data_IF_277740202048
#
_entry.id   IF_277740202048
#
_cell.length_a   1.000
_cell.length_b   1.000
_cell.length_c   1.000
_cell.angle_alpha   90.00
_cell.angle_beta   90.00
_cell.angle_gamma   90.00
#
_symmetry.space_group_name_H-M   'P 1'
#
loop_
_entity.id
_entity.type
_entity.pdbx_description
1 polymer ?
#
# COMPACT_ATOMS: atom_id res chain seq x y z
N UNK A 1 -16.78 17.66 7.61
CA UNK A 1 -17.80 18.96 7.90
C UNK A 1 -17.21 19.45 9.12
N UNK A 2 -17.08 19.10 10.74
CA UNK A 2 -16.40 19.39 11.51
C UNK A 2 -14.86 19.61 11.94
N UNK A 3 -14.50 18.80 10.96
CA UNK A 3 -12.56 19.78 10.88
C UNK A 3 -12.14 20.54 9.73
N UNK A 4 -12.68 20.39 8.51
CA UNK A 4 -12.84 21.20 7.72
C UNK A 4 -13.27 22.45 7.70
N UNK A 5 -14.44 22.60 8.32
CA UNK A 5 -15.45 24.16 8.49
C UNK A 5 -16.08 23.90 6.57
N UNK A 6 -15.94 23.23 6.15
CA UNK A 6 -16.46 23.41 4.40
C UNK A 6 -18.12 23.50 4.51
N UNK A 7 -18.80 23.08 5.93
CA UNK A 7 -20.44 23.20 5.64
C UNK A 7 -21.08 24.31 5.64
N UNK A 8 -20.24 25.60 5.93
CA UNK A 8 -20.85 27.23 5.77
C UNK A 8 -21.15 27.28 4.58
N UNK A 9 -20.40 26.97 3.54
CA UNK A 9 -20.90 27.27 2.35
C UNK A 9 -21.71 26.25 1.20
N UNK A 10 -22.54 26.53 0.35
CA UNK A 10 -23.43 25.89 -0.03
C UNK A 10 -22.92 25.63 -1.18
N UNK A 11 -22.32 24.24 -1.79
CA UNK A 11 -21.60 23.54 -2.33
C UNK A 11 -20.05 24.85 -2.75
N UNK A 12 -19.34 24.46 -2.07
CA UNK A 12 -17.96 24.93 -2.09
C UNK A 12 -17.02 25.08 -3.12
N UNK A 13 -17.47 23.69 -3.74
CA UNK A 13 -16.57 23.48 -5.12
C UNK A 13 -17.62 24.08 -6.20
N UNK A 14 -18.42 24.38 -6.44
CA UNK A 14 -19.41 25.11 -7.48
C UNK A 14 -18.70 25.80 -8.46
N UNK A 15 -19.04 25.73 -9.96
CA UNK A 15 -18.31 26.30 -10.67
C UNK A 15 -16.81 25.85 -10.87
N UNK A 16 -16.49 24.92 -10.30
CA UNK A 16 -15.36 24.36 -10.29
C UNK A 16 -15.03 23.50 -11.95
N UNK A 17 -14.71 23.71 -12.78
CA UNK A 17 -14.84 22.80 -14.18
C UNK A 17 -14.11 21.84 -13.72
N UNK A 18 -13.10 21.28 -12.89
CA UNK A 18 -12.70 19.89 -12.51
C UNK A 18 -13.38 19.10 -11.67
N UNK A 19 -14.07 19.81 -10.74
CA UNK A 19 -14.93 19.01 -10.01
C UNK A 19 -16.41 18.90 -10.44
N UNK A 20 -17.08 19.62 -11.28
CA UNK A 20 -18.01 19.39 -12.29
C UNK A 20 -18.00 18.10 -13.59
N UNK A 21 -16.95 18.28 -14.06
CA UNK A 21 -16.16 17.44 -14.99
C UNK A 21 -16.23 15.66 -14.63
N UNK A 22 -15.59 16.06 -13.40
CA UNK A 22 -15.33 14.58 -12.10
C UNK A 22 -16.44 13.87 -11.65
N UNK A 23 -17.78 15.33 -11.25
CA UNK A 23 -19.00 14.54 -10.71
C UNK A 23 -19.35 13.58 -11.92
N UNK A 24 -19.72 14.65 -13.42
CA UNK A 24 -20.05 14.01 -14.63
C UNK A 24 -20.04 12.61 -14.65
N UNK A 25 -18.61 12.56 -14.93
CA UNK A 25 -17.67 11.23 -15.27
C UNK A 25 -18.22 9.78 -14.30
N UNK A 26 -18.24 10.25 -12.83
CA UNK A 26 -18.66 9.56 -12.16
C UNK A 26 -20.30 8.92 -12.27
N UNK A 27 -20.57 9.81 -12.54
CA UNK A 27 -22.36 9.78 -12.63
C UNK A 27 -22.61 8.57 -13.82
N UNK A 28 -21.93 9.10 -14.54
CA UNK A 28 -21.84 8.03 -16.03
C UNK A 28 -21.25 7.12 -15.97
N UNK A 29 -20.28 6.38 -15.13
CA UNK A 29 -19.75 5.48 -14.45
C UNK A 29 -20.47 4.60 -13.80
N UNK A 30 -21.22 5.21 -12.47
CA UNK A 30 -21.90 4.59 -11.67
C UNK A 30 -23.32 4.05 -12.42
N UNK A 31 -23.73 4.91 -13.70
CA UNK A 31 -25.42 4.53 -14.64
C UNK A 31 -24.98 3.38 -14.89
N UNK A 32 -23.74 3.17 -15.68
CA UNK A 32 -23.20 2.19 -16.58
C UNK A 32 -22.78 1.18 -16.01
N UNK A 33 -22.28 1.11 -14.67
CA UNK A 33 -22.80 -0.29 -13.78
C UNK A 33 -24.02 -0.29 -13.15
N UNK A 34 -24.98 0.19 -13.06
CA UNK A 34 -26.35 0.42 -12.74
C UNK A 34 -27.14 -0.41 -14.04
N UNK A 35 -26.97 -0.19 -14.90
CA UNK A 35 -27.51 -0.13 -16.28
C UNK A 35 -27.04 -1.95 -16.45
N UNK A 36 -25.89 -2.27 -16.10
CA UNK A 36 -25.33 -3.70 -16.68
C UNK A 36 -26.22 -4.56 -15.47
N UNK A 37 -26.35 -4.03 -14.64
CA UNK A 37 -27.01 -5.39 -12.97
C UNK A 37 -28.75 -5.30 -13.53
N UNK A 38 -29.10 -4.06 -14.16
CA UNK A 38 -30.33 -4.79 -14.67
C UNK A 38 -30.52 -5.30 -15.52
N UNK A 39 -29.45 -5.13 -17.07
CA UNK A 39 -29.42 -6.07 -17.77
C UNK A 39 -29.32 -7.61 -17.57
N UNK A 40 -28.52 -7.99 -16.01
CA UNK A 40 -28.74 -9.16 -15.69
C UNK A 40 -29.82 -9.96 -14.68
N UNK A 41 -31.01 -9.02 -15.11
CA UNK A 41 -32.67 -9.10 -14.51
C UNK A 41 -32.68 -8.75 -13.30
N UNK A 42 -31.52 -7.52 -12.52
CA UNK A 42 -31.85 -6.63 -11.58
C UNK A 42 -30.89 -7.44 -10.83
N UNK A 43 -30.34 -6.82 -9.40
CA UNK A 43 -29.35 -7.05 -8.41
C UNK A 43 -29.58 -8.90 -8.19
N UNK A 44 -30.72 -9.38 -7.64
CA UNK A 44 -30.84 -10.49 -6.96
C UNK A 44 -29.97 -11.57 -7.84
N UNK A 45 -30.94 -11.48 -9.61
CA UNK A 45 -30.23 -12.31 -10.37
C UNK A 45 -28.84 -12.51 -10.87
N UNK A 46 -28.21 -10.67 -10.74
CA UNK A 46 -26.95 -10.47 -11.08
C UNK A 46 -25.89 -11.31 -9.83
N UNK A 47 -26.11 -11.43 -8.34
CA UNK A 47 -25.95 -12.02 -7.70
C UNK A 47 -25.93 -13.23 -7.51
N UNK A 48 -26.93 -14.19 -8.14
CA UNK A 48 -27.23 -15.39 -8.28
C UNK A 48 -26.09 -16.07 -9.48
N UNK A 49 -26.43 -15.20 -10.52
CA UNK A 49 -25.53 -15.93 -11.73
C UNK A 49 -24.19 -15.32 -11.48
N UNK A 50 -23.33 -14.79 -10.62
CA UNK A 50 -22.10 -14.71 -10.09
C UNK A 50 -21.31 -13.27 -10.83
N UNK A 51 -22.76 -12.83 -11.70
CA UNK A 51 -21.86 -11.14 -12.33
C UNK A 51 -21.27 -11.24 -10.95
N UNK A 52 -21.82 -10.04 -10.05
CA UNK A 52 -21.57 -9.22 -8.97
C UNK A 52 -20.08 -9.99 -8.18
N UNK A 53 -19.87 -10.96 -8.27
CA UNK A 53 -18.75 -11.37 -7.83
C UNK A 53 -17.57 -11.57 -8.74
N UNK A 54 -18.09 -11.77 -10.20
CA UNK A 54 -16.61 -11.57 -11.54
C UNK A 54 -16.60 -9.79 -11.29
N UNK A 55 -17.29 -8.74 -11.36
CA UNK A 55 -17.09 -7.89 -11.40
C UNK A 55 -15.96 -7.12 -9.79
N UNK A 56 -16.22 -8.02 -8.81
CA UNK A 56 -15.36 -7.90 -7.55
C UNK A 56 -14.41 -8.11 -7.42
N UNK A 57 -13.85 -8.98 -8.05
CA UNK A 57 -12.52 -10.23 -8.57
C UNK A 57 -11.70 -9.53 -8.93
N UNK A 58 -12.92 -9.09 -10.42
CA UNK A 58 -11.49 -8.31 -11.16
C UNK A 58 -11.31 -6.81 -10.93
N UNK A 59 -11.86 -6.05 -9.46
CA UNK A 59 -11.55 -4.72 -9.48
C UNK A 59 -10.67 -4.98 -8.47
N UNK A 60 -10.71 -6.33 -7.35
CA UNK A 60 -10.18 -6.62 -6.50
C UNK A 60 -8.27 -6.76 -7.26
N UNK A 61 -8.44 -7.93 -7.98
CA UNK A 61 -7.14 -8.25 -8.83
C UNK A 61 -6.35 -6.54 -9.33
N UNK A 62 -7.40 -6.07 -10.14
CA UNK A 62 -6.69 -4.57 -10.36
C UNK A 62 -5.71 -3.53 -8.65
N UNK A 63 -6.47 -3.66 -7.98
CA UNK A 63 -5.93 -3.17 -6.65
C UNK A 63 -4.64 -3.72 -6.41
N UNK A 64 -5.08 -5.09 -6.43
CA UNK A 64 -3.99 -5.66 -5.73
C UNK A 64 -2.78 -5.86 -6.32
N UNK A 65 -2.70 -5.74 -7.79
CA UNK A 65 -1.56 -5.43 -8.56
C UNK A 65 -0.82 -4.20 -8.60
N UNK A 66 -1.99 -3.22 -8.11
CA UNK A 66 -1.38 -1.44 -8.16
C UNK A 66 -0.96 -1.13 -6.90
N UNK A 67 -1.06 -2.44 -5.72
CA UNK A 67 -0.34 -2.08 -3.99
C UNK A 67 0.75 -2.68 -4.64
N UNK A 68 0.68 -3.86 -5.28
CA UNK A 68 1.91 -4.74 -5.33
C UNK A 68 3.53 -3.87 -6.05
N UNK A 69 2.74 -3.05 -6.96
CA UNK A 69 3.65 -2.18 -7.37
C UNK A 69 4.03 -1.17 -7.07
N UNK A 70 3.32 -0.61 -6.10
CA UNK A 70 3.66 0.42 -4.94
C UNK A 70 3.12 2.27 -5.79
N UNK A 71 2.05 1.35 -6.85
CA UNK A 71 0.99 2.63 -7.41
C UNK A 71 0.21 2.76 -6.49
N UNK A 72 -0.30 2.40 -5.82
CA UNK A 72 -1.13 2.53 -4.79
C UNK A 72 -0.71 2.20 -3.33
N UNK A 73 -0.67 3.44 -2.67
CA UNK A 73 0.32 3.79 -1.30
C UNK A 73 -0.08 3.32 -0.47
N UNK A 74 0.03 2.38 0.56
CA UNK A 74 -0.85 2.09 1.65
C UNK A 74 0.27 2.35 2.75
N UNK A 75 -0.08 3.55 3.95
CA UNK A 75 0.95 3.90 4.54
C UNK A 75 1.00 2.72 5.99
N UNK A 76 1.85 2.60 6.27
CA UNK A 76 2.54 1.69 7.36
C UNK A 76 2.53 -0.09 7.06
N UNK A 77 2.50 0.03 5.03
CA UNK A 77 1.82 -1.31 4.58
C UNK A 77 3.50 -1.41 3.62
N UNK A 78 2.98 -0.45 2.43
CA UNK A 78 4.26 -1.02 1.03
C UNK A 78 4.40 0.93 1.37
N UNK A 79 4.33 1.55 2.23
CA UNK A 79 4.85 2.81 2.30
C UNK A 79 4.69 3.18 3.69
N UNK A 80 6.56 3.65 4.16
CA UNK A 80 6.87 4.05 5.37
C UNK A 80 6.19 3.11 6.87
N UNK A 81 6.62 1.81 6.41
CA UNK A 81 6.75 0.17 7.28
C UNK A 81 7.30 0.53 8.67
N UNK A 82 6.63 -0.08 9.72
CA UNK A 82 7.55 0.04 11.08
C UNK A 82 7.77 -1.08 11.30
N UNK A 83 9.10 -1.60 11.46
CA UNK A 83 10.08 -2.35 11.22
C UNK A 83 10.13 -2.90 12.88
N UNK A 84 9.94 -1.84 13.90
CA UNK A 84 9.50 -2.02 15.38
C UNK A 84 8.01 -2.08 15.81
N UNK A 85 7.62 -2.23 14.90
CA UNK A 85 5.68 -2.51 15.26
C UNK A 85 5.77 -3.93 16.16
N UNK A 86 4.72 -3.81 17.28
CA UNK A 86 4.96 -5.09 18.15
C UNK A 86 3.92 -5.79 17.46
N UNK A 87 3.79 -6.42 17.26
CA UNK A 87 2.26 -7.73 16.40
C UNK A 87 1.44 -7.76 17.52
N UNK A 88 -0.11 -8.20 17.22
CA UNK A 88 -0.99 -8.15 17.65
C UNK A 88 -1.31 -9.64 18.51
N UNK A 89 -1.00 -9.68 19.71
CA UNK A 89 -1.69 -10.40 20.17
C UNK A 89 -2.32 -11.35 19.90
N UNK A 90 -2.22 -13.19 19.86
CA UNK A 90 -3.23 -13.86 19.09
C UNK A 90 -4.74 -14.04 19.68
N UNK A 91 -5.11 -13.40 20.89
CA UNK A 91 -6.04 -13.25 21.03
C UNK A 91 -7.35 -12.14 20.19
N UNK A 92 -5.88 -11.05 20.38
CA UNK A 92 -6.60 -10.28 19.28
C UNK A 92 -6.74 -10.26 17.61
N UNK A 93 -6.01 -11.00 17.26
CA UNK A 93 -6.15 -11.78 15.57
C UNK A 93 -7.59 -12.09 15.24
N UNK A 94 -8.28 -11.49 14.19
CA UNK A 94 -9.26 -12.54 14.13
C UNK A 94 -9.36 -12.14 12.49
N UNK A 95 -9.37 -13.33 11.61
CA UNK A 95 -9.61 -14.27 10.62
C UNK A 95 -11.06 -13.54 10.59
N UNK A 96 -10.96 -12.48 9.58
CA UNK A 96 -11.72 -11.85 8.35
C UNK A 96 -12.73 -12.87 7.91
N UNK A 97 -14.08 -13.16 8.14
CA UNK A 97 -14.54 -13.96 7.29
C UNK A 97 -15.41 -13.21 6.29
N UNK A 98 -15.07 -13.72 5.37
CA UNK A 98 -15.55 -13.46 3.66
C UNK A 98 -15.03 -11.85 3.07
N UNK A 99 -13.79 -11.05 3.47
CA UNK A 99 -13.09 -10.23 3.58
C UNK A 99 -12.00 -9.95 3.37
N UNK A 100 -11.11 -9.50 1.94
CA UNK A 100 -9.94 -10.07 1.67
C UNK A 100 -9.34 -8.46 1.88
N UNK A 101 -8.39 -8.87 2.65
CA UNK A 101 -7.23 -7.73 3.17
C UNK A 101 -6.12 -7.13 1.92
N UNK A 102 -6.06 -5.72 1.94
CA UNK A 102 -5.04 -5.50 0.81
C UNK A 102 -3.83 -5.58 1.17
N UNK A 103 -3.40 -5.76 2.86
CA UNK A 103 -2.25 -6.05 3.50
C UNK A 103 -2.00 -7.32 3.45
N UNK A 104 -2.28 -8.43 3.45
CA UNK A 104 -2.07 -9.94 3.22
C UNK A 104 -0.96 -10.21 2.81
N UNK A 105 -0.63 -10.04 1.62
CA UNK A 105 0.73 -10.24 1.17
C UNK A 105 1.86 -9.40 1.57
N UNK A 106 2.07 -8.66 2.14
CA UNK A 106 3.23 -7.63 2.86
C UNK A 106 3.08 -8.27 4.58
N UNK A 107 1.89 -8.63 4.90
CA UNK A 107 1.82 -9.23 6.25
C UNK A 107 2.21 -10.95 6.37
N UNK A 108 2.18 -11.33 5.25
CA UNK A 108 2.86 -12.62 4.66
C UNK A 108 4.15 -12.55 4.79
N UNK A 109 5.13 -11.78 4.45
CA UNK A 109 6.27 -11.36 3.90
C UNK A 109 6.56 -10.68 5.45
N UNK A 110 6.28 -9.86 5.96
CA UNK A 110 6.66 -9.30 7.56
C UNK A 110 6.59 -10.82 8.11
N UNK A 111 5.57 -11.22 8.43
CA UNK A 111 5.58 -12.60 9.52
C UNK A 111 6.88 -13.78 9.41
N UNK A 112 6.78 -14.10 8.03
CA UNK A 112 8.32 -14.44 7.75
C UNK A 112 9.65 -14.21 8.24
N UNK A 113 9.57 -12.80 8.21
CA UNK A 113 10.72 -11.42 8.68
C UNK A 113 10.62 -11.95 10.14
N UNK A 114 9.60 -11.79 10.95
CA UNK A 114 9.89 -11.89 12.47
C UNK A 114 9.59 -13.76 12.82
N UNK A 115 9.20 -14.61 12.14
CA UNK A 115 9.72 -16.06 12.43
C UNK A 115 11.21 -15.87 12.49
N UNK A 116 11.85 -15.49 11.19
CA UNK A 116 13.28 -15.25 11.49
C UNK A 116 13.98 -14.65 12.52
N UNK A 117 13.68 -13.42 12.83
CA UNK A 117 13.81 -12.70 13.64
C UNK A 117 13.75 -13.24 15.41
N UNK A 118 12.49 -14.18 15.44
CA UNK A 118 12.71 -14.77 16.53
C UNK A 118 13.50 -15.92 16.73
N UNK A 119 13.85 -16.92 15.36
CA UNK A 119 14.81 -17.42 15.63
C UNK A 119 16.47 -17.59 15.64
N UNK A 120 16.65 -15.86 15.12
CA UNK A 120 18.13 -15.61 14.97
C UNK A 120 18.45 -14.75 15.60
N UNK A 121 17.44 -13.40 15.98
CA UNK A 121 17.76 -12.67 17.18
C UNK A 121 18.08 -11.30 16.36
N UNK A 122 17.96 -11.19 15.15
CA UNK A 122 17.95 -10.42 13.66
C UNK A 122 17.03 -10.47 12.76
N UNK A 123 16.66 -9.39 12.52
CA UNK A 123 15.95 -9.57 11.16
C UNK A 123 16.30 -9.99 9.72
N UNK A 124 16.06 -10.65 8.64
CA UNK A 124 16.60 -10.51 7.35
C UNK A 124 17.19 -8.89 6.93
N UNK A 125 18.51 -9.12 6.64
CA UNK A 125 19.64 -7.46 6.83
C UNK A 125 19.83 -7.63 5.02
N UNK A 126 19.43 -6.13 4.37
CA UNK A 126 20.39 -6.09 3.38
C UNK A 126 21.21 -5.21 3.52
N UNK A 127 22.62 -4.77 3.09
CA UNK A 127 23.25 -4.01 2.88
C UNK A 127 23.14 -2.59 1.78
N UNK A 128 23.11 -1.63 2.56
CA UNK A 128 22.88 -0.38 1.57
C UNK A 128 24.37 -0.10 1.10
N UNK A 129 25.21 0.18 -0.29
CA UNK A 129 26.21 0.88 -0.40
C UNK A 129 26.41 2.25 -0.98
N UNK A 130 25.78 3.28 -0.37
CA UNK A 130 25.35 4.69 -1.08
C UNK A 130 26.76 5.31 -1.62
N UNK A 131 26.91 5.34 -2.70
CA UNK A 131 28.11 5.69 -3.62
C UNK A 131 28.04 7.21 -3.67
N UNK A 132 28.86 8.13 -3.08
CA UNK A 132 29.08 9.65 -3.65
C UNK A 132 28.86 10.54 -2.59
N UNK A 133 28.07 11.97 -2.64
CA UNK A 133 27.62 12.49 -1.57
C UNK A 133 26.41 12.42 -1.37
N UNK A 134 25.80 12.69 -0.16
CA UNK A 134 24.46 12.52 0.16
C UNK A 134 23.56 12.91 -0.59
N UNK A 135 23.39 14.24 -1.21
CA UNK A 135 22.68 14.42 -2.36
C UNK A 135 22.33 13.83 -3.59
N UNK A 136 23.60 13.28 -3.84
CA UNK A 136 22.88 11.91 -4.94
C UNK A 136 22.46 10.43 -4.76
N UNK A 137 22.71 10.61 -3.52
CA UNK A 137 21.84 9.08 -2.93
C UNK A 137 20.84 9.15 -1.80
N UNK A 138 20.43 9.89 -1.30
CA UNK A 138 19.60 9.92 -0.53
C UNK A 138 18.24 9.42 -0.69
N UNK A 139 17.68 10.10 -2.01
CA UNK A 139 16.58 9.67 -2.42
C UNK A 139 16.33 7.88 -2.61
N UNK A 140 17.38 7.49 -3.57
CA UNK A 140 17.33 6.25 -3.88
C UNK A 140 17.25 4.59 -2.50
N UNK A 141 18.30 5.80 -1.60
CA UNK A 141 18.61 4.68 -0.35
C UNK A 141 17.13 5.02 0.58
N UNK A 142 16.77 5.93 0.54
CA UNK A 142 15.75 5.80 1.50
C UNK A 142 14.01 5.57 0.70
N UNK A 143 14.21 4.81 -0.36
CA UNK A 143 13.40 3.98 -1.43
C UNK A 143 13.74 2.67 -1.15
N UNK A 144 14.89 1.95 -0.93
CA UNK A 144 15.49 1.50 -0.92
C UNK A 144 15.27 0.79 0.46
N UNK A 145 15.48 1.50 1.22
CA UNK A 145 14.96 1.05 2.76
C UNK A 145 13.17 1.04 2.99
N UNK A 146 12.98 1.84 2.27
CA UNK A 146 11.37 1.83 2.42
C UNK A 146 10.69 0.36 1.84
N UNK A 147 11.52 -0.21 0.70
CA UNK A 147 10.96 -1.14 0.00
C UNK A 147 11.34 -2.61 0.50
N UNK A 148 12.31 -2.73 1.54
CA UNK A 148 12.77 -2.99 1.84
C UNK A 148 12.37 -3.64 3.38
N UNK A 149 11.91 -2.62 3.87
CA UNK A 149 11.13 -2.36 5.27
C UNK A 149 9.68 -3.30 5.30
N UNK A 150 8.73 -2.81 4.02
CA UNK A 150 7.57 -3.27 3.42
C UNK A 150 7.50 -4.76 3.80
N UNK A 151 9.03 -5.36 3.00
CA UNK A 151 9.10 -7.37 2.85
C UNK A 151 9.53 -7.61 4.41
N UNK A 152 9.65 -6.63 5.33
CA UNK A 152 10.67 -6.86 6.98
C UNK A 152 11.84 -7.23 6.51
N UNK A 153 12.54 -7.06 5.56
CA UNK A 153 14.11 -6.74 5.56
C UNK A 153 14.43 -5.20 6.43
N UNK A 154 15.51 -5.45 7.01
CA UNK A 154 16.13 -4.23 7.57
C UNK A 154 17.29 -3.98 6.68
N UNK A 155 17.57 -2.58 6.24
CA UNK A 155 18.30 -2.08 5.55
C UNK A 155 19.63 -1.12 6.50
N UNK A 156 20.22 -1.97 6.21
CA UNK A 156 21.85 -1.40 6.69
C UNK A 156 22.54 -0.31 6.02
N UNK A 157 22.42 1.02 6.44
CA UNK A 157 22.84 2.27 5.75
C UNK A 157 23.94 2.58 6.58
N UNK A 158 25.03 2.49 6.07
CA UNK A 158 26.56 3.03 6.77
C UNK A 158 27.02 4.25 6.65
N UNK A 159 25.77 5.05 5.79
CA UNK A 159 25.93 6.42 5.48
C UNK A 159 26.93 6.58 4.20
N UNK A 160 27.37 8.07 3.89
CA UNK A 160 28.19 7.90 2.58
C UNK A 160 29.28 6.82 2.36
N UNK A 161 29.33 6.13 1.69
CA UNK A 161 30.83 5.57 1.28
C UNK A 161 31.51 6.13 0.38
N UNK A 162 32.76 6.61 0.62
CA UNK A 162 33.93 7.29 -0.32
C UNK A 162 34.99 6.32 -0.08
N UNK A 163 35.39 6.60 -1.67
CA UNK A 163 37.11 5.50 -1.86
C UNK A 163 37.87 6.33 -0.74
N UNK A 164 38.50 5.21 0.39
CA UNK A 164 39.82 5.74 0.49
C UNK A 164 39.56 6.07 2.16
N UNK A 165 38.22 6.31 2.68
CA UNK A 165 37.45 6.09 3.79
C UNK A 165 37.47 4.67 4.99
N UNK A 166 37.75 5.03 6.23
CA UNK A 166 37.37 3.87 6.95
C UNK A 166 35.74 2.94 6.71
N UNK A 167 35.02 3.81 6.55
CA UNK A 167 33.42 3.59 5.83
C UNK A 167 33.49 2.53 4.78
N UNK A 168 34.59 3.13 3.83
CA UNK A 168 34.77 2.44 2.89
C UNK A 168 35.54 0.96 2.43
N UNK A 169 36.09 1.18 3.38
CA UNK A 169 36.89 -0.53 3.76
C UNK A 169 35.96 -1.21 4.71
N UNK A 170 35.55 -0.77 5.53
CA UNK A 170 34.77 -1.77 6.32
C UNK A 170 33.07 -2.10 5.06
N UNK A 171 33.03 -2.01 4.38
CA UNK A 171 32.24 -1.98 3.78
C UNK A 171 32.43 -2.99 2.03
N UNK A 172 33.55 -3.27 1.87
CA UNK A 172 33.84 -3.89 0.89
C UNK A 172 34.43 -4.85 1.49
#
# INVERSE_FOLDING_TARGET
LEESHLGFVVDPAGGSFFVEDLTDKLADKAWAVFTEIESHGGFTAAVESGAIATALDASHERTRADIARRVKKLTGINEFPNLGEQPLSDDRRVEPRGIRRWAAEFEALRNRSDVYLAAKGTRPQAVLIPLGPLAKHNIRTGFATNLLASGGIEALNPGQVVPGTPEFDTAA
#
